data_IF_181951257541
#
_entry.id   IF_181951257541
#
_cell.length_a   1.000
_cell.length_b   1.000
_cell.length_c   1.000
_cell.angle_alpha   90.00
_cell.angle_beta   90.00
_cell.angle_gamma   90.00
#
_symmetry.space_group_name_H-M   'P 1'
#
loop_
_entity.id
_entity.type
_entity.pdbx_description
1 polymer ?
#
# COMPACT_ATOMS: atom_id res chain seq x y z
N UNK A 1 -26.28 40.98 12.10
CA UNK A 1 -25.57 40.10 11.13
C UNK A 1 -25.82 38.20 11.08
N UNK A 2 -26.78 37.91 11.22
CA UNK A 2 -27.31 37.13 10.03
C UNK A 2 -26.67 35.55 10.00
N UNK A 3 -27.32 34.52 10.12
CA UNK A 3 -26.87 33.25 9.68
C UNK A 3 -26.57 33.09 8.23
N UNK A 4 -25.94 31.62 8.24
CA UNK A 4 -25.84 30.81 6.91
C UNK A 4 -24.55 30.49 6.13
N UNK A 5 -23.94 29.18 6.20
CA UNK A 5 -24.67 27.90 5.93
C UNK A 5 -23.61 26.52 5.99
N UNK A 6 -24.58 25.57 6.68
CA UNK A 6 -24.07 24.17 5.89
C UNK A 6 -23.92 24.11 4.80
N UNK A 7 -22.76 23.21 4.60
CA UNK A 7 -23.03 22.91 3.17
C UNK A 7 -22.45 21.26 3.28
N UNK A 8 -23.44 21.19 3.86
CA UNK A 8 -24.00 19.10 2.96
C UNK A 8 -23.12 18.84 1.35
N UNK A 9 -22.10 17.75 1.31
CA UNK A 9 -22.04 17.77 0.24
C UNK A 9 -21.86 15.85 0.18
N UNK A 10 -23.42 15.47 0.05
CA UNK A 10 -24.32 14.70 -0.27
C UNK A 10 -23.98 14.45 -2.17
N UNK A 11 -22.84 13.74 -2.21
CA UNK A 11 -22.87 13.20 -3.66
C UNK A 11 -22.69 11.73 -4.07
N UNK A 12 -24.39 11.61 -4.06
CA UNK A 12 -24.55 10.02 -5.20
C UNK A 12 -24.70 10.51 -6.45
N UNK A 13 -24.13 9.65 -7.05
CA UNK A 13 -24.18 9.34 -8.49
C UNK A 13 -24.18 7.64 -8.54
N UNK A 14 -25.67 7.89 -9.02
CA UNK A 14 -25.90 6.53 -9.81
C UNK A 14 -25.61 6.88 -11.16
N UNK A 15 -25.05 5.72 -11.48
CA UNK A 15 -25.12 5.72 -12.61
C UNK A 15 -25.29 4.25 -13.23
N UNK A 16 -26.06 3.32 -14.10
CA UNK A 16 -25.52 1.73 -14.26
C UNK A 16 -25.26 1.41 -15.36
N UNK A 17 -25.06 0.51 -15.43
CA UNK A 17 -23.70 -0.16 -15.83
C UNK A 17 -23.44 -1.04 -17.78
N UNK A 18 -22.60 -0.49 -17.96
CA UNK A 18 -21.31 -0.89 -19.43
C UNK A 18 -21.03 -2.09 -19.37
N UNK A 19 -20.84 -3.04 -20.32
CA UNK A 19 -20.75 -4.35 -19.46
C UNK A 19 -19.55 -4.42 -20.87
N UNK A 20 -18.34 -4.39 -20.51
CA UNK A 20 -16.85 -4.26 -21.49
C UNK A 20 -16.01 -5.30 -20.74
N UNK A 21 -15.66 -6.32 -21.52
CA UNK A 21 -14.40 -7.48 -21.76
C UNK A 21 -13.34 -6.72 -20.72
N UNK A 22 -12.75 -8.03 -20.09
CA UNK A 22 -12.21 -7.39 -18.91
C UNK A 22 -10.54 -7.27 -19.52
N UNK A 23 -10.17 -6.13 -20.20
CA UNK A 23 -8.43 -5.96 -19.98
C UNK A 23 -8.27 -5.73 -18.97
N UNK A 24 -7.56 -6.75 -18.33
CA UNK A 24 -6.76 -6.43 -16.86
C UNK A 24 -5.33 -5.00 -16.72
N UNK A 25 -5.70 -4.02 -16.02
CA UNK A 25 -4.64 -3.02 -16.15
C UNK A 25 -4.06 -3.69 -14.90
N UNK A 26 -2.79 -3.96 -15.49
CA UNK A 26 -1.75 -4.58 -14.57
C UNK A 26 -1.18 -3.15 -13.67
N UNK A 27 -2.23 -3.51 -12.49
CA UNK A 27 -2.17 -2.87 -11.43
C UNK A 27 -0.46 -2.96 -10.51
N UNK A 28 -0.33 -2.10 -9.74
CA UNK A 28 1.44 -2.31 -9.40
C UNK A 28 0.82 -3.63 -8.16
N UNK A 29 1.90 -4.24 -8.68
CA UNK A 29 1.79 -5.39 -8.17
C UNK A 29 1.80 -5.38 -6.31
N UNK A 30 2.33 -4.78 -5.99
CA UNK A 30 2.03 -4.20 -4.82
C UNK A 30 1.08 -3.58 -3.81
N UNK A 31 0.26 -3.01 -5.29
CA UNK A 31 -1.36 -2.15 -4.57
C UNK A 31 -1.96 -3.90 -4.84
N UNK A 32 -1.89 -4.94 -5.87
CA UNK A 32 -2.73 -6.37 -6.05
C UNK A 32 -2.62 -6.91 -4.91
N UNK A 33 -1.09 -7.10 -3.85
CA UNK A 33 -1.02 -8.08 -3.03
C UNK A 33 -1.60 -7.85 -1.88
N UNK A 34 -1.46 -5.99 -1.56
CA UNK A 34 -2.14 -5.82 -0.13
C UNK A 34 -3.09 -5.67 -0.18
N UNK A 35 -4.02 -5.64 -1.44
CA UNK A 35 -5.89 -5.43 -1.75
C UNK A 35 -5.97 -6.59 -0.95
N UNK A 36 -5.16 -8.34 -1.28
CA UNK A 36 -5.99 -9.44 -1.49
C UNK A 36 -5.57 -9.82 0.52
N UNK A 37 -4.27 -9.02 1.37
CA UNK A 37 -4.76 -9.04 2.75
C UNK A 37 -5.88 -8.13 3.24
N UNK A 38 -5.80 -6.69 2.92
CA UNK A 38 -6.94 -6.14 3.52
C UNK A 38 -8.12 -6.63 3.16
N UNK A 39 -8.74 -7.40 1.78
CA UNK A 39 -9.82 -8.58 2.03
C UNK A 39 -9.61 -9.74 2.63
N UNK A 40 -8.99 -9.78 3.32
CA UNK A 40 -9.21 -10.87 4.25
C UNK A 40 -9.60 -10.74 5.74
N UNK A 41 -8.87 -9.39 6.12
CA UNK A 41 -9.03 -8.56 7.16
C UNK A 41 -10.45 -8.20 7.78
N UNK A 42 -10.49 -8.15 8.75
CA UNK A 42 -12.20 -8.06 9.20
C UNK A 42 -12.31 -6.88 9.14
N UNK A 43 -13.96 -5.99 9.02
CA UNK A 43 -14.00 -4.75 8.52
C UNK A 43 -13.68 -3.67 9.87
N UNK A 44 -13.59 -3.87 10.70
CA UNK A 44 -12.82 -3.26 11.73
C UNK A 44 -11.27 -3.47 11.73
N UNK A 45 -10.88 -4.06 11.25
CA UNK A 45 -9.31 -4.23 11.17
C UNK A 45 -8.72 -3.58 10.27
N UNK A 46 -9.18 -3.35 9.10
CA UNK A 46 -9.39 -2.52 8.02
C UNK A 46 -8.64 -1.28 7.79
N UNK A 47 -9.39 -0.60 8.30
CA UNK A 47 -9.32 0.92 8.00
C UNK A 47 -7.93 1.40 8.99
N UNK A 48 -7.64 0.32 10.77
CA UNK A 48 -6.54 0.63 11.05
C UNK A 48 -5.47 0.41 10.42
N UNK A 49 -5.58 -1.04 9.75
CA UNK A 49 -4.53 -1.17 8.94
C UNK A 49 -3.87 -0.28 7.67
N UNK A 50 -5.08 0.38 7.14
CA UNK A 50 -4.66 0.87 6.05
C UNK A 50 -4.00 2.23 6.60
N UNK A 51 -4.08 2.70 7.74
CA UNK A 51 -3.89 4.13 8.74
C UNK A 51 -2.26 3.56 8.54
N UNK A 52 -2.01 2.50 9.45
CA UNK A 52 -0.65 2.11 9.51
C UNK A 52 0.22 1.75 8.05
N UNK A 53 0.00 1.32 6.94
CA UNK A 53 0.26 1.52 5.68
C UNK A 53 0.51 2.60 5.32
N UNK A 54 -0.37 4.17 5.69
CA UNK A 54 -0.29 5.08 5.37
C UNK A 54 0.91 5.58 6.13
N UNK A 55 0.92 5.57 7.62
CA UNK A 55 2.31 5.78 8.08
C UNK A 55 3.53 5.32 7.75
N UNK A 56 3.46 4.09 7.33
CA UNK A 56 4.84 3.62 7.01
C UNK A 56 5.19 3.72 5.05
N UNK A 57 4.17 4.79 4.49
CA UNK A 57 4.39 5.19 3.50
C UNK A 57 5.25 6.66 3.45
N UNK A 58 4.44 7.27 5.05
CA UNK A 58 5.37 8.80 4.83
C UNK A 58 6.51 8.48 6.04
N UNK A 59 7.11 7.16 6.41
CA UNK A 59 8.52 7.50 7.17
C UNK A 59 9.65 7.36 5.95
N UNK A 60 8.94 7.23 4.55
CA UNK A 60 10.43 7.19 3.56
C UNK A 60 10.29 8.83 3.27
N UNK A 61 9.73 9.38 3.83
CA UNK A 61 10.30 10.54 3.98
C UNK A 61 11.03 11.61 4.81
N UNK A 62 11.11 10.58 5.92
CA UNK A 62 11.58 11.02 7.12
C UNK A 62 13.33 10.53 6.84
N UNK A 63 13.93 11.11 8.20
CA UNK A 63 15.58 11.05 8.87
C UNK A 63 15.32 9.43 9.07
N UNK A 64 17.43 9.39 8.22
CA UNK A 64 17.45 7.91 8.59
C UNK A 64 17.08 7.23 9.85
N UNK A 65 17.66 8.14 10.87
CA UNK A 65 17.72 7.74 12.40
C UNK A 65 15.92 7.18 12.62
N UNK A 66 15.00 8.59 12.40
CA UNK A 66 13.72 8.52 12.61
C UNK A 66 13.10 7.22 12.14
N UNK A 67 13.64 6.82 11.09
CA UNK A 67 13.05 5.75 10.13
C UNK A 67 13.37 4.76 10.46
N UNK A 68 14.49 4.07 10.92
CA UNK A 68 14.50 3.05 11.07
C UNK A 68 13.42 2.61 12.72
N UNK A 69 13.57 3.56 13.59
CA UNK A 69 12.30 3.69 15.11
C UNK A 69 11.11 3.11 14.36
N UNK A 70 10.47 4.55 13.70
CA UNK A 70 8.88 4.44 13.26
C UNK A 70 8.22 3.51 12.44
N UNK A 71 9.49 2.77 11.57
CA UNK A 71 9.48 1.24 10.79
C UNK A 71 9.06 -0.07 11.81
N UNK A 72 10.39 0.23 12.25
CA UNK A 72 10.17 -0.99 13.69
C UNK A 72 9.05 -1.02 14.95
N UNK A 73 8.43 0.60 15.05
CA UNK A 73 7.11 1.00 16.12
C UNK A 73 6.05 0.22 14.93
N UNK A 74 5.96 1.36 13.53
CA UNK A 74 4.51 0.64 12.93
C UNK A 74 4.13 -1.12 12.72
N UNK A 75 5.52 -1.70 12.18
CA UNK A 75 5.49 -2.73 12.10
C UNK A 75 5.26 -3.94 13.38
N UNK A 76 5.47 -3.38 14.60
CA UNK A 76 4.96 -3.94 16.48
C UNK A 76 3.37 -3.59 16.37
N UNK A 77 3.05 -1.84 15.83
CA UNK A 77 1.33 -1.79 15.46
C UNK A 77 0.75 -2.78 14.56
N UNK A 78 1.16 -2.83 13.51
CA UNK A 78 0.74 -4.17 12.77
C UNK A 78 0.62 -5.57 13.28
N UNK A 79 1.75 -5.85 13.83
CA UNK A 79 1.26 -7.01 14.82
C UNK A 79 0.73 -7.47 15.49
N UNK A 80 0.24 -6.57 16.63
CA UNK A 80 -0.98 -6.59 17.29
C UNK A 80 -2.02 -6.22 16.60
N UNK A 81 -2.27 -5.49 15.44
CA UNK A 81 -3.24 -5.72 14.72
C UNK A 81 -4.10 -6.76 14.21
N UNK A 82 -2.78 -7.53 13.40
CA UNK A 82 -3.02 -8.90 12.73
C UNK A 82 -3.43 -10.27 13.61
N UNK A 83 -2.39 -10.11 14.76
CA UNK A 83 -2.26 -11.52 15.21
C UNK A 83 -1.59 -12.47 14.01
N UNK A 84 -2.59 -13.34 14.59
CA UNK A 84 -2.09 -14.86 13.99
C UNK A 84 -1.97 -14.36 11.78
N UNK A 85 -2.12 -13.19 11.70
CA UNK A 85 -2.96 -12.72 10.19
C UNK A 85 -1.26 -12.13 9.95
N UNK A 86 -0.82 -11.84 10.79
CA UNK A 86 0.83 -10.93 10.55
C UNK A 86 1.74 -11.52 9.85
N UNK A 87 1.63 -12.90 9.85
CA UNK A 87 2.76 -13.88 8.92
C UNK A 87 2.50 -13.92 7.27
N UNK A 88 1.16 -13.88 6.89
CA UNK A 88 0.59 -13.43 5.58
C UNK A 88 0.86 -11.97 5.21
N UNK A 89 0.63 -10.76 6.17
CA UNK A 89 1.24 -9.55 5.91
C UNK A 89 3.09 -9.55 5.52
N UNK A 90 4.08 -10.60 6.34
CA UNK A 90 5.22 -10.30 6.07
C UNK A 90 5.40 -10.98 5.01
N UNK A 91 5.03 -12.06 4.36
CA UNK A 91 5.05 -12.92 2.93
C UNK A 91 4.25 -12.16 2.05
N UNK A 92 3.48 -10.93 2.45
CA UNK A 92 3.35 -10.32 1.18
C UNK A 92 4.58 -8.90 1.44
N UNK A 93 4.84 -8.62 2.13
CA UNK A 93 6.11 -7.45 2.42
C UNK A 93 7.26 -8.17 1.31
N UNK A 94 7.84 -8.77 1.83
CA UNK A 94 8.52 -10.00 1.39
C UNK A 94 8.68 -9.98 0.04
N UNK A 95 7.30 -10.19 -0.65
CA UNK A 95 7.11 -11.01 -2.25
C UNK A 95 7.11 -9.32 -2.91
N UNK A 96 6.87 -8.19 -2.26
CA UNK A 96 6.92 -6.57 -2.75
C UNK A 96 8.47 -6.51 -3.14
N UNK A 97 8.72 -6.95 -1.83
CA UNK A 97 10.27 -6.33 -1.71
C UNK A 97 11.42 -6.84 -3.21
N UNK A 98 11.29 -8.23 -3.12
CA UNK A 98 12.00 -9.14 -4.42
C UNK A 98 11.53 -8.71 -5.46
N UNK A 99 9.95 -8.52 -5.73
CA UNK A 99 9.75 -7.64 -6.88
C UNK A 99 10.17 -6.70 -7.34
N UNK A 100 10.28 -5.79 -6.54
CA UNK A 100 10.65 -4.37 -6.67
C UNK A 100 12.20 -4.26 -6.68
N UNK A 101 12.61 -5.23 -6.34
CA UNK A 101 14.26 -5.25 -6.35
C UNK A 101 14.49 -5.97 -7.90
N UNK A 102 13.68 -7.06 -8.61
CA UNK A 102 13.88 -7.32 -9.88
C UNK A 102 13.75 -6.31 -10.61
N UNK A 103 12.84 -5.68 -10.05
CA UNK A 103 12.01 -4.30 -11.52
C UNK A 103 13.38 -3.78 -11.65
N UNK A 104 13.94 -3.11 -10.30
CA UNK A 104 15.78 -2.60 -10.46
C UNK A 104 16.47 -2.81 -11.30
N UNK A 105 16.59 -4.27 -11.01
CA UNK A 105 18.12 -5.09 -11.71
C UNK A 105 17.15 -4.90 -13.10
N UNK A 106 16.23 -5.39 -14.01
CA UNK A 106 16.34 -4.54 -14.89
C UNK A 106 16.42 -3.70 -15.85
N UNK A 107 16.06 -2.38 -14.80
CA UNK A 107 16.17 -1.33 -14.98
C UNK A 107 17.60 -0.51 -15.53
N UNK A 108 18.87 -1.31 -14.74
CA UNK A 108 20.23 -0.99 -15.13
C UNK A 108 20.59 -1.22 -17.34
N UNK A 109 21.00 -0.34 -17.35
CA UNK A 109 21.71 -0.64 -18.71
C UNK A 109 23.29 -1.87 -18.20
N UNK A 110 22.98 -2.41 -19.45
CA UNK A 110 23.81 -3.34 -19.11
C UNK A 110 25.60 -2.86 -18.95
N UNK A 111 26.43 -3.27 -18.17
CA UNK A 111 27.69 -3.04 -17.87
C UNK A 111 28.15 -2.69 -19.29
N UNK A 112 29.22 -1.18 -19.46
CA UNK A 112 29.89 -1.14 -20.95
C UNK A 112 30.59 -2.00 -21.06
N UNK A 113 31.55 -2.95 -22.26
CA UNK A 113 31.88 -3.71 -22.74
C UNK A 113 33.14 -3.01 -21.93
N UNK A 114 34.49 -3.97 -21.64
CA UNK A 114 35.99 -4.15 -21.15
C UNK A 114 36.51 -3.30 -22.43
N UNK A 115 37.07 -2.18 -21.73
CA UNK A 115 38.39 -2.13 -23.18
C UNK A 115 39.16 -3.36 -23.89
N UNK A 116 40.09 -2.70 -25.11
CA UNK A 116 40.68 -4.15 -25.76
C UNK A 116 42.02 -3.84 -25.10
#
# INVERSE_FOLDING_TARGET
MRLLTLSLIACTTLTAPVPEEPKKPVKPVAKSLFSNLTKSLSQEKRPQFMELMKKMRMTKIMKKEDKKVAIVQLDAEIHKLLGDDYKKYRSVQDQVHKERQALHAVSLPPPPPPPP
#
